data_IF_963561383729
#
_entry.id   IF_963561383729
#
_cell.length_a   1.000
_cell.length_b   1.000
_cell.length_c   1.000
_cell.angle_alpha   90.00
_cell.angle_beta   90.00
_cell.angle_gamma   90.00
#
_symmetry.space_group_name_H-M   'P 1'
#
loop_
_entity.id
_entity.type
_entity.pdbx_description
1 polymer ?
#
# COMPACT_ATOMS: atom_id res chain seq x y z
N UNK A 1 -7.35 -31.25 -0.74
CA UNK A 1 -8.65 -30.81 -1.28
C UNK A 1 -8.70 -29.70 -0.65
N UNK A 2 -9.48 -28.43 -1.01
CA UNK A 2 -9.56 -27.28 -0.06
C UNK A 2 -11.32 -27.64 0.07
N UNK A 3 -11.31 -26.73 1.02
CA UNK A 3 -13.22 -27.32 1.56
C UNK A 3 -13.63 -26.05 0.46
N UNK A 4 -15.11 -25.98 0.44
CA UNK A 4 -16.01 -25.42 -0.40
C UNK A 4 -15.40 -23.73 -0.01
N UNK A 5 -15.84 -23.50 1.18
CA UNK A 5 -15.33 -22.22 1.58
C UNK A 5 -14.41 -21.72 1.22
N UNK A 6 -13.16 -22.47 1.19
CA UNK A 6 -11.79 -21.97 0.47
C UNK A 6 -11.87 -21.43 -1.01
N UNK A 7 -12.45 -22.36 -1.52
CA UNK A 7 -12.61 -22.35 -2.85
C UNK A 7 -13.50 -20.38 -3.21
N UNK A 8 -15.13 -20.43 -2.68
CA UNK A 8 -15.30 -19.15 -2.80
C UNK A 8 -14.35 -18.23 -2.18
N UNK A 9 -13.73 -18.28 -0.87
CA UNK A 9 -12.87 -16.70 -0.86
C UNK A 9 -11.72 -16.33 -1.99
N UNK A 10 -11.05 -17.39 -2.72
CA UNK A 10 -10.29 -17.61 -3.80
C UNK A 10 -10.97 -17.04 -4.95
N UNK A 11 -12.19 -17.12 -5.30
CA UNK A 11 -12.77 -16.46 -6.30
C UNK A 11 -13.10 -15.25 -6.46
N UNK A 12 -13.84 -14.73 -4.71
CA UNK A 12 -13.48 -13.15 -4.23
C UNK A 12 -12.35 -12.50 -4.35
N UNK A 13 -11.32 -13.16 -4.02
CA UNK A 13 -10.14 -13.02 -3.60
C UNK A 13 -9.28 -12.56 -5.41
N UNK A 14 -9.49 -13.33 -6.23
CA UNK A 14 -9.35 -13.47 -7.92
C UNK A 14 -10.30 -11.86 -7.77
N UNK A 15 -11.41 -11.62 -8.02
CA UNK A 15 -12.24 -9.86 -8.29
C UNK A 15 -12.00 -9.04 -7.95
N UNK A 16 -11.10 -9.09 -6.22
CA UNK A 16 -10.56 -8.13 -5.89
C UNK A 16 -9.09 -7.91 -6.36
N UNK A 17 -8.61 -8.83 -6.42
CA UNK A 17 -7.02 -8.75 -7.23
C UNK A 17 -7.44 -8.00 -8.90
N UNK A 18 -7.82 -8.62 -9.82
CA UNK A 18 -8.23 -7.80 -10.82
C UNK A 18 -8.58 -6.17 -10.54
N UNK A 19 -9.92 -5.89 -9.84
CA UNK A 19 -9.99 -4.49 -9.64
C UNK A 19 -8.67 -3.81 -8.67
N UNK A 20 -8.28 -4.54 -7.88
CA UNK A 20 -7.39 -3.27 -7.26
C UNK A 20 -5.99 -3.19 -8.31
N UNK A 21 -5.79 -4.05 -9.13
CA UNK A 21 -4.73 -3.82 -9.81
C UNK A 21 -5.10 -2.87 -11.27
N UNK A 22 -6.16 -3.26 -11.83
CA UNK A 22 -6.74 -2.46 -12.45
C UNK A 22 -7.08 -0.59 -12.03
N UNK A 23 -7.78 -0.54 -11.22
CA UNK A 23 -7.82 0.94 -10.54
C UNK A 23 -6.34 1.53 -10.14
N UNK A 24 -5.28 0.52 -9.54
CA UNK A 24 -3.95 1.02 -9.20
C UNK A 24 -3.24 1.94 -10.65
N UNK A 25 -3.51 0.76 -11.60
CA UNK A 25 -2.71 1.35 -12.48
C UNK A 25 -3.55 2.14 -13.19
N UNK A 26 -4.86 3.34 -13.31
CA UNK A 26 -5.13 3.85 -13.32
C UNK A 26 -4.92 5.24 -12.40
N UNK A 27 -4.78 4.98 -11.25
CA UNK A 27 -4.66 6.17 -10.48
C UNK A 27 -2.93 5.97 -10.81
N UNK A 28 -2.12 5.26 -11.07
CA UNK A 28 -0.58 5.50 -11.49
C UNK A 28 -0.53 6.88 -12.88
N UNK A 29 -1.52 6.31 -13.60
CA UNK A 29 -1.41 6.94 -15.16
C UNK A 29 -1.72 8.23 -14.79
N UNK A 30 -3.64 8.69 -13.78
CA UNK A 30 -3.87 9.44 -13.17
C UNK A 30 -2.99 10.94 -12.37
N UNK A 31 -2.37 10.55 -11.81
CA UNK A 31 -1.39 11.19 -10.84
C UNK A 31 0.00 11.26 -11.64
N UNK A 32 0.32 10.68 -12.55
CA UNK A 32 1.67 10.99 -13.26
C UNK A 32 1.67 12.45 -14.29
N UNK A 33 0.33 12.82 -14.56
CA UNK A 33 0.59 14.23 -14.61
C UNK A 33 0.48 15.45 -13.69
N UNK A 34 1.26 15.40 -12.33
CA UNK A 34 1.31 16.01 -11.12
C UNK A 34 2.54 16.02 -10.85
N UNK A 35 3.20 17.33 -10.34
CA UNK A 35 4.56 17.20 -9.64
C UNK A 35 5.37 16.27 -9.21
N UNK A 36 6.62 16.55 -9.15
CA UNK A 36 7.86 15.34 -8.73
C UNK A 36 7.70 15.46 -7.07
N UNK A 37 6.82 15.92 -6.58
CA UNK A 37 7.06 16.03 -5.01
C UNK A 37 6.11 14.82 -4.32
N UNK A 38 5.35 13.51 -5.29
CA UNK A 38 4.58 12.84 -5.54
C UNK A 38 5.27 11.37 -5.17
N UNK A 39 6.79 11.31 -5.90
CA UNK A 39 7.62 10.24 -6.54
C UNK A 39 7.33 8.78 -5.40
N UNK A 40 7.62 8.81 -3.90
CA UNK A 40 6.93 7.90 -3.48
C UNK A 40 5.58 7.17 -3.34
N UNK A 41 4.39 8.18 -3.90
CA UNK A 41 3.11 7.55 -4.30
C UNK A 41 3.29 7.27 -5.55
N UNK A 42 3.68 7.32 -5.73
CA UNK A 42 3.77 6.50 -7.56
C UNK A 42 4.67 5.50 -7.09
N UNK A 43 5.57 5.36 -6.61
CA UNK A 43 6.21 4.31 -6.39
C UNK A 43 5.35 2.94 -5.56
N UNK A 44 4.10 3.71 -4.55
CA UNK A 44 3.57 3.10 -3.97
C UNK A 44 2.57 2.20 -4.95
N UNK A 45 1.76 3.05 -5.55
CA UNK A 45 0.70 2.34 -6.23
C UNK A 45 1.43 1.24 -7.74
N UNK A 46 2.15 1.73 -7.86
CA UNK A 46 3.16 0.54 -8.86
C UNK A 46 3.30 -0.54 -7.81
N UNK A 47 3.49 -0.71 -6.46
CA UNK A 47 3.40 -1.72 -5.81
C UNK A 47 2.56 -2.41 -5.28
N UNK A 48 1.35 -1.66 -5.18
CA UNK A 48 -0.02 -2.05 -5.17
C UNK A 48 -0.82 -2.87 -6.41
N UNK A 49 -0.55 -2.30 -7.77
CA UNK A 49 -0.49 -3.25 -8.75
C UNK A 49 0.28 -4.51 -9.03
N UNK A 50 1.27 -4.41 -8.76
CA UNK A 50 2.02 -5.84 -8.54
C UNK A 50 1.76 -6.67 -7.76
N UNK A 51 1.46 -5.96 -6.57
CA UNK A 51 0.76 -6.59 -5.52
C UNK A 51 -0.61 -7.78 -5.81
N UNK A 52 -1.29 -6.58 -6.65
CA UNK A 52 -2.67 -7.44 -7.30
C UNK A 52 -2.38 -7.63 -7.84
N UNK A 53 -1.29 -8.07 -8.93
CA UNK A 53 -0.61 -9.31 -9.85
C UNK A 53 0.00 -10.62 -9.10
N UNK A 54 0.89 -10.30 -8.13
CA UNK A 54 1.01 -11.54 -7.15
C UNK A 54 -0.44 -12.42 -6.81
N UNK A 55 -0.77 -11.88 -6.17
CA UNK A 55 -1.61 -12.48 -5.00
C UNK A 55 -2.85 -13.01 -6.57
N UNK A 56 -3.03 -12.27 -7.42
CA UNK A 56 -4.17 -13.08 -8.50
C UNK A 56 -3.53 -14.38 -8.76
N UNK A 57 -2.34 -14.53 -9.19
CA UNK A 57 -1.49 -15.53 -9.42
C UNK A 57 -2.16 -16.54 -7.81
N UNK A 58 -1.68 -16.00 -7.00
CA UNK A 58 -1.71 -17.03 -6.13
C UNK A 58 -3.18 -17.33 -5.91
N UNK A 59 -4.51 -16.77 -5.97
CA UNK A 59 -5.73 -17.37 -5.65
C UNK A 59 -6.21 -18.51 -7.21
N UNK A 60 -5.32 -18.12 -8.32
CA UNK A 60 -5.81 -18.60 -9.59
C UNK A 60 -4.92 -20.18 -9.78
N UNK A 61 -3.64 -20.31 -8.93
CA UNK A 61 -3.01 -21.73 -8.32
C UNK A 61 -3.71 -21.91 -7.53
N UNK A 62 -4.09 -21.37 -6.50
CA UNK A 62 -4.88 -22.31 -5.05
C UNK A 62 -6.13 -22.80 -5.92
N UNK A 63 -6.93 -22.23 -6.92
CA UNK A 63 -8.18 -22.74 -7.52
C UNK A 63 -7.68 -24.05 -7.90
N UNK A 64 -6.62 -23.60 -9.25
CA UNK A 64 -5.75 -25.05 -9.96
C UNK A 64 -5.66 -26.35 -9.26
N UNK A 65 -4.72 -26.07 -8.08
CA UNK A 65 -4.64 -27.14 -7.00
C UNK A 65 -5.70 -27.76 -6.72
N UNK A 66 -6.60 -27.67 -6.97
CA UNK A 66 -8.62 -28.42 -6.83
C UNK A 66 -8.72 -29.39 -7.96
N UNK A 67 -8.20 -29.01 -9.06
CA UNK A 67 -8.16 -29.79 -10.11
C UNK A 67 -7.35 -31.18 -10.63
N UNK A 68 -5.88 -30.10 -10.58
CA UNK A 68 -4.69 -30.90 -10.51
C UNK A 68 -3.40 -30.17 -9.33
N UNK A 69 -3.57 -31.84 -8.48
CA UNK A 69 -2.28 -31.19 -7.86
C UNK A 69 -0.55 -31.85 -7.73
N UNK A 70 -0.64 -31.16 -9.42
CA UNK A 70 0.93 -31.91 -9.70
C UNK A 70 2.16 -30.45 -9.00
N UNK A 71 2.94 -31.20 -8.81
CA UNK A 71 4.28 -30.05 -7.93
C UNK A 71 4.89 -28.98 -8.45
N UNK A 72 4.34 -28.81 -9.74
CA UNK A 72 4.18 -27.62 -10.51
C UNK A 72 3.30 -26.63 -9.91
N UNK A 73 1.96 -26.75 -9.63
CA UNK A 73 0.88 -25.71 -9.56
C UNK A 73 1.33 -25.32 -7.69
N UNK A 74 1.64 -26.71 -7.13
CA UNK A 74 2.11 -26.27 -5.53
C UNK A 74 3.27 -25.04 -5.20
N UNK A 75 4.17 -25.38 -6.36
CA UNK A 75 5.04 -24.60 -6.76
C UNK A 75 4.91 -23.00 -7.06
N UNK A 76 4.02 -23.00 -8.00
CA UNK A 76 3.95 -21.90 -8.09
C UNK A 76 2.63 -20.90 -7.26
N UNK A 77 1.85 -21.60 -6.66
CA UNK A 77 1.29 -21.12 -5.12
C UNK A 77 2.44 -20.67 -4.08
N UNK A 78 3.33 -21.64 -3.77
CA UNK A 78 4.49 -20.88 -2.96
C UNK A 78 5.01 -20.06 -3.60
N UNK A 79 5.55 -19.54 -5.03
CA UNK A 79 6.23 -18.82 -5.31
C UNK A 79 5.50 -17.56 -5.36
N UNK A 80 4.11 -17.60 -5.55
CA UNK A 80 3.25 -16.45 -6.01
C UNK A 80 3.23 -15.73 -4.21
N UNK A 81 2.44 -17.08 -3.34
CA UNK A 81 2.64 -16.04 -2.18
C UNK A 81 4.19 -15.72 -1.72
N UNK A 82 4.51 -16.50 -1.41
CA UNK A 82 6.32 -15.77 -1.47
C UNK A 82 6.38 -14.40 -1.94
N UNK A 83 6.10 -13.87 -3.02
CA UNK A 83 6.84 -12.86 -4.12
C UNK A 83 5.29 -11.93 -3.12
N UNK A 84 4.26 -11.93 -3.20
CA UNK A 84 3.29 -11.50 -2.26
C UNK A 84 3.79 -11.12 -1.40
N UNK A 85 3.98 -11.78 -0.62
CA UNK A 85 4.55 -11.04 1.02
C UNK A 85 5.69 -9.87 0.58
N UNK A 86 6.63 -10.55 -0.03
CA UNK A 86 8.07 -9.97 -0.32
C UNK A 86 7.62 -8.51 -0.77
N UNK A 87 6.56 -8.13 -1.95
CA UNK A 87 5.71 -6.93 -2.42
C UNK A 87 5.39 -6.18 -1.18
N UNK A 88 4.48 -7.05 -0.16
CA UNK A 88 3.79 -6.38 0.87
C UNK A 88 4.61 -5.68 1.77
N UNK A 89 5.87 -6.59 1.93
CA UNK A 89 6.68 -5.50 3.06
C UNK A 89 7.39 -4.19 2.29
N UNK A 90 8.10 -4.27 1.17
CA UNK A 90 7.98 -2.99 0.33
C UNK A 90 6.96 -1.81 0.28
N UNK A 91 5.50 -2.48 0.15
CA UNK A 91 4.56 -1.67 0.53
C UNK A 91 4.46 -0.98 1.60
N UNK A 92 4.49 -2.21 3.05
CA UNK A 92 4.43 -1.45 4.50
C UNK A 92 5.92 -0.01 4.28
N UNK A 93 6.84 -0.44 3.74
CA UNK A 93 8.21 0.51 3.78
C UNK A 93 8.00 1.58 3.38
N UNK A 94 7.35 1.53 2.00
CA UNK A 94 7.30 2.33 1.59
C UNK A 94 6.46 3.73 2.27
N UNK A 95 4.68 3.09 2.64
CA UNK A 95 4.46 3.88 3.64
C UNK A 95 4.86 4.63 4.45
N UNK A 96 5.49 3.72 5.48
CA UNK A 96 6.41 3.99 6.49
C UNK A 96 7.21 5.20 5.72
N UNK A 97 8.21 5.45 4.89
CA UNK A 97 8.70 6.32 4.14
C UNK A 97 8.00 7.72 3.93
N UNK A 98 6.50 7.40 3.27
CA UNK A 98 5.46 8.24 3.31
C UNK A 98 5.45 9.51 4.32
N UNK A 99 5.09 8.27 5.52
CA UNK A 99 4.00 9.20 6.47
C UNK A 99 5.63 9.92 7.40
N UNK A 100 6.98 9.07 7.18
CA UNK A 100 7.88 9.84 7.74
C UNK A 100 8.02 11.15 7.11
N UNK A 101 8.27 11.15 5.64
CA UNK A 101 8.62 12.74 4.71
C UNK A 101 7.32 13.38 4.95
N UNK A 102 6.15 13.06 5.31
CA UNK A 102 5.10 14.05 5.56
C UNK A 102 5.31 14.58 7.07
N UNK A 103 5.45 13.77 7.95
CA UNK A 103 6.07 14.77 9.25
C UNK A 103 7.18 15.10 9.09
N UNK A 104 8.10 14.90 8.31
CA UNK A 104 9.56 16.21 8.13
C UNK A 104 8.55 17.67 7.62
N UNK A 105 7.97 17.33 6.65
CA UNK A 105 7.29 18.23 5.80
C UNK A 105 6.31 19.46 6.36
N UNK A 106 5.41 18.39 7.50
CA UNK A 106 4.62 19.21 8.48
C UNK A 106 5.46 19.88 9.21
N UNK A 107 6.33 18.87 10.28
CA UNK A 107 6.77 19.28 11.66
C UNK A 107 7.98 20.58 11.34
N UNK A 108 8.87 20.48 10.22
CA UNK A 108 10.16 21.07 10.33
C UNK A 108 10.29 21.53 8.95
N UNK A 109 9.48 22.34 7.97
CA UNK A 109 8.88 22.16 6.65
C UNK A 109 10.21 23.68 6.24
N UNK A 110 11.16 24.21 7.06
CA UNK A 110 12.28 25.04 6.18
C UNK A 110 13.41 24.15 5.95
N UNK A 111 13.81 23.13 7.47
CA UNK A 111 14.63 21.81 6.95
C UNK A 111 14.47 21.15 6.18
N UNK A 112 12.98 20.53 5.64
CA UNK A 112 12.50 19.59 4.28
C UNK A 112 13.16 20.39 3.42
N UNK A 113 12.48 21.65 3.34
CA UNK A 113 13.13 22.80 1.87
C UNK A 113 13.95 22.53 1.38
N UNK A 114 15.36 22.77 2.53
CA UNK A 114 16.35 23.01 2.56
C UNK A 114 17.29 21.41 2.28
N UNK A 115 16.78 20.76 2.86
CA UNK A 115 17.46 19.28 3.31
C UNK A 115 16.97 17.79 2.32
N UNK A 116 15.67 18.10 1.33
CA UNK A 116 15.12 17.33 0.63
C UNK A 116 15.33 17.39 -0.56
N UNK A 117 16.17 17.81 -1.62
CA UNK A 117 16.33 18.00 -2.56
C UNK A 117 17.80 17.09 -2.80
N UNK A 118 19.17 16.93 -1.71
CA UNK A 118 20.00 16.89 -1.29
C UNK A 118 19.84 15.18 -1.51
N UNK A 119 18.45 14.51 -1.09
CA UNK A 119 17.79 12.92 -0.86
C UNK A 119 17.30 12.71 -2.01
N UNK A 120 18.34 12.24 -2.95
CA UNK A 120 17.95 11.50 -4.60
C UNK A 120 16.45 10.94 -3.81
N UNK A 121 15.25 10.53 -4.56
CA UNK A 121 14.75 9.60 -4.76
C UNK A 121 14.60 8.10 -4.79
N UNK A 122 15.79 7.73 -5.55
CA UNK A 122 16.31 6.86 -6.06
C UNK A 122 17.03 6.17 -4.82
N UNK A 123 18.10 6.76 -3.85
CA UNK A 123 18.21 6.53 -2.56
C UNK A 123 17.24 5.54 -1.79
N UNK A 124 16.02 6.52 -1.78
CA UNK A 124 15.20 5.84 -0.86
C UNK A 124 14.52 4.60 -1.99
N UNK A 125 14.72 4.81 -2.51
CA UNK A 125 13.71 3.61 -4.03
C UNK A 125 15.01 1.99 -3.20
N UNK A 126 16.50 2.63 -3.14
CA UNK A 126 17.67 1.33 -3.20
C UNK A 126 17.12 1.00 -1.87
N UNK A 127 16.64 1.80 -0.54
CA UNK A 127 16.81 1.61 0.91
C UNK A 127 15.56 0.42 0.93
N UNK A 128 14.65 0.72 0.03
CA UNK A 128 13.15 -0.25 0.32
C UNK A 128 13.48 -1.48 -0.19
N UNK A 129 14.46 -1.56 -1.39
CA UNK A 129 14.38 -2.32 -1.98
C UNK A 129 15.70 -3.59 -1.58
N UNK A 130 16.85 -2.86 -0.59
CA UNK A 130 17.77 -3.25 0.46
C UNK A 130 17.18 -3.82 2.04
N UNK A 131 16.09 -3.09 1.84
CA UNK A 131 15.80 -3.79 3.43
C UNK A 131 14.61 -5.58 3.08
N UNK A 132 14.19 -5.37 1.44
CA UNK A 132 13.37 -6.64 1.49
C UNK A 132 14.99 -7.24 1.19
N UNK A 133 16.16 -7.08 0.93
CA UNK A 133 17.45 -8.17 0.83
C UNK A 133 17.90 -8.47 2.26
N UNK A 134 17.65 -7.95 3.07
CA UNK A 134 18.25 -7.65 4.70
C UNK A 134 17.78 -8.31 5.43
N UNK A 135 16.06 -8.47 5.58
CA UNK A 135 15.41 -9.24 6.10
C UNK A 135 15.77 -11.01 5.42
N UNK A 136 15.80 -11.30 4.12
CA UNK A 136 16.26 -12.44 3.98
C UNK A 136 17.93 -12.56 4.39
N UNK A 137 19.08 -12.30 4.38
CA UNK A 137 19.66 -12.28 4.90
C UNK A 137 20.36 -12.29 6.41
N UNK A 138 18.68 -11.99 7.07
CA UNK A 138 18.88 -11.72 8.48
C UNK A 138 18.42 -13.52 8.88
N UNK A 139 17.38 -13.75 8.15
CA UNK A 139 16.53 -14.90 8.41
C UNK A 139 17.66 -16.34 7.92
N UNK A 140 18.71 -15.74 7.01
CA UNK A 140 19.59 -16.88 6.79
C UNK A 140 20.62 -17.34 7.64
N UNK A 141 21.28 -15.98 7.82
CA UNK A 141 22.35 -16.13 8.72
C UNK A 141 22.10 -16.12 10.47
N UNK A 142 21.36 -15.54 11.01
CA UNK A 142 20.50 -15.45 12.23
C UNK A 142 19.85 -16.41 12.98
N UNK A 143 18.82 -16.84 11.92
CA UNK A 143 17.83 -17.98 12.35
C UNK A 143 18.21 -19.11 11.33
N UNK A 144 18.91 -19.66 10.59
CA UNK A 144 19.36 -20.18 9.94
C UNK A 144 18.58 -21.09 9.07
N UNK A 145 17.50 -20.25 8.84
CA UNK A 145 16.42 -20.01 7.79
C UNK A 145 17.11 -21.35 6.46
N UNK A 146 16.57 -22.52 6.39
CA UNK A 146 16.83 -23.32 5.22
C UNK A 146 15.31 -23.32 4.20
N UNK A 147 15.74 -23.39 3.04
CA UNK A 147 14.33 -23.25 2.42
C UNK A 147 14.38 -24.04 1.41
N UNK A 148 13.29 -25.16 2.59
CA UNK A 148 12.51 -26.31 2.54
C UNK A 148 11.35 -26.24 2.06
N UNK A 149 10.48 -26.71 1.04
CA UNK A 149 8.89 -26.09 1.10
C UNK A 149 8.27 -27.95 1.41
N UNK A 150 7.86 -27.81 2.24
CA UNK A 150 7.17 -28.96 2.36
C UNK A 150 5.83 -28.96 1.67
N UNK A 151 5.23 -30.43 1.08
CA UNK A 151 4.22 -30.84 0.72
C UNK A 151 3.17 -30.08 0.56
N UNK A 152 2.78 -29.89 2.02
CA UNK A 152 1.77 -29.24 2.39
C UNK A 152 1.78 -28.02 2.81
N UNK A 153 2.34 -27.51 2.19
CA UNK A 153 2.73 -26.14 2.57
C UNK A 153 2.03 -25.04 1.65
N UNK A 154 1.03 -23.79 2.33
CA UNK A 154 0.81 -22.89 1.05
C UNK A 154 0.56 -21.88 1.32
N UNK A 155 1.87 -21.77 2.42
CA UNK A 155 1.81 -19.68 3.11
C UNK A 155 3.70 -19.94 3.08
N UNK A 156 3.91 -18.97 2.80
CA UNK A 156 5.26 -18.84 2.85
C UNK A 156 5.70 -19.16 4.37
N UNK A 157 4.80 -18.91 6.04
CA UNK A 157 4.84 -19.00 6.77
C UNK A 157 5.15 -20.59 7.63
N UNK A 158 4.38 -21.57 6.49
CA UNK A 158 4.99 -22.99 7.25
C UNK A 158 5.90 -23.17 6.68
N UNK A 159 7.03 -22.97 5.94
CA UNK A 159 8.27 -23.21 5.70
C UNK A 159 9.29 -22.56 6.84
N UNK A 160 9.11 -21.31 7.29
CA UNK A 160 9.29 -20.50 8.40
C UNK A 160 9.98 -21.34 9.52
N UNK A 161 11.09 -21.24 9.83
CA UNK A 161 11.69 -21.89 11.27
C UNK A 161 10.66 -21.26 12.49
N UNK A 162 10.80 -21.49 13.78
CA UNK A 162 10.41 -20.72 14.67
C UNK A 162 11.18 -18.71 14.58
N UNK A 163 12.35 -18.96 14.63
CA UNK A 163 13.14 -17.99 14.76
C UNK A 163 12.60 -16.86 13.46
N UNK A 164 12.69 -17.18 12.63
CA UNK A 164 12.53 -16.89 11.27
C UNK A 164 11.03 -15.99 10.84
N UNK A 165 9.96 -16.93 11.60
CA UNK A 165 8.68 -16.78 12.08
C UNK A 165 8.64 -15.39 12.55
N UNK A 166 8.97 -15.62 14.25
CA UNK A 166 9.54 -14.23 15.04
C UNK A 166 9.75 -13.10 14.74
N UNK A 167 10.69 -13.48 14.13
CA UNK A 167 11.47 -12.06 13.40
C UNK A 167 10.89 -11.42 12.49
N UNK A 168 10.66 -12.35 11.45
CA UNK A 168 9.23 -11.89 10.63
C UNK A 168 7.98 -11.06 11.12
N UNK A 169 6.95 -11.23 11.70
CA UNK A 169 6.61 -11.07 12.68
C UNK A 169 6.47 -9.34 13.45
N UNK A 170 7.43 -10.06 13.83
CA UNK A 170 8.07 -8.55 14.74
C UNK A 170 8.42 -7.97 13.72
N UNK A 171 9.84 -8.08 13.18
CA UNK A 171 9.94 -6.48 12.41
C UNK A 171 8.53 -5.89 11.37
N UNK A 172 7.68 -6.92 10.78
CA UNK A 172 5.98 -6.29 10.08
C UNK A 172 5.77 -5.24 11.25
N UNK A 173 5.63 -5.86 12.11
CA UNK A 173 4.51 -5.25 13.53
C UNK A 173 5.50 -4.00 14.01
N UNK A 174 6.54 -3.82 14.04
CA UNK A 174 7.33 -2.56 14.19
C UNK A 174 7.05 -1.58 12.77
N UNK A 175 7.12 -1.89 11.91
CA UNK A 175 7.26 -0.57 10.66
C UNK A 175 5.86 -0.48 10.88
N UNK A 176 4.54 -1.59 11.15
CA UNK A 176 3.19 -0.89 11.16
C UNK A 176 3.14 0.32 12.43
N UNK A 177 3.91 -0.15 13.19
CA UNK A 177 3.65 0.53 14.62
C UNK A 177 4.04 2.25 14.21
N UNK A 178 5.25 2.03 14.05
CA UNK A 178 5.69 3.29 13.90
C UNK A 178 5.17 3.95 12.64
N UNK A 179 4.58 3.77 11.58
CA UNK A 179 3.63 4.26 10.58
C UNK A 179 2.68 4.67 11.06
N UNK A 180 1.63 3.97 12.39
CA UNK A 180 0.94 4.06 13.05
C UNK A 180 0.90 5.76 14.37
N UNK A 181 2.15 5.35 14.74
CA UNK A 181 2.30 6.58 15.41
C UNK A 181 2.50 7.53 14.37
N UNK A 182 3.06 7.77 13.29
CA UNK A 182 3.62 8.88 12.71
C UNK A 182 2.65 9.28 12.00
N UNK A 183 1.60 8.86 11.75
CA UNK A 183 -0.33 9.01 10.93
C UNK A 183 -0.78 9.61 12.22
N UNK A 184 -0.87 9.17 13.75
CA UNK A 184 -1.14 9.99 14.64
C UNK A 184 -0.83 11.51 15.06
N UNK A 185 0.82 11.63 14.83
CA UNK A 185 1.41 12.56 15.00
C UNK A 185 0.91 13.87 13.81
N UNK A 186 0.53 13.21 12.53
CA UNK A 186 0.38 14.17 11.64
C UNK A 186 -0.95 14.12 11.59
N UNK A 187 -1.77 14.05 11.85
CA UNK A 187 -3.22 13.77 12.11
C UNK A 187 -3.78 14.97 13.03
N UNK A 188 -3.06 14.89 14.12
CA UNK A 188 -3.00 15.93 15.87
C UNK A 188 -2.12 17.45 15.14
N UNK A 189 -1.40 17.51 14.41
CA UNK A 189 -0.85 18.39 13.95
C UNK A 189 -1.38 19.11 12.78
N UNK A 190 -2.09 18.49 11.96
CA UNK A 190 -3.31 18.84 11.14
C UNK A 190 -4.90 19.73 11.82
N UNK A 191 -5.06 18.42 12.55
CA UNK A 191 -6.51 18.83 13.39
C UNK A 191 -6.06 20.61 14.22
N UNK A 192 -4.94 20.58 15.17
CA UNK A 192 -4.11 21.95 15.21
C UNK A 192 -4.42 23.06 14.45
N UNK A 193 -3.95 22.90 13.10
CA UNK A 193 -3.52 23.74 11.95
C UNK A 193 -5.21 24.45 11.58
N UNK A 194 -5.86 23.18 11.43
CA UNK A 194 -7.02 23.65 11.01
C UNK A 194 -7.78 24.53 12.34
N UNK A 195 -7.91 24.06 13.79
CA UNK A 195 -9.02 24.93 14.97
C UNK A 195 -7.86 26.07 14.81
N UNK A 196 -6.30 26.15 14.73
CA UNK A 196 -5.47 27.61 14.96
C UNK A 196 -5.68 28.77 13.51
N UNK A 197 -5.28 27.81 12.83
CA UNK A 197 -5.23 28.99 11.31
C UNK A 197 -7.00 29.08 11.16
N UNK A 198 -7.75 28.37 11.40
CA UNK A 198 -9.63 28.32 10.60
C UNK A 198 -8.91 27.68 8.79
N UNK A 199 -7.82 27.19 8.22
CA UNK A 199 -7.67 27.03 7.77
C UNK A 199 -7.69 25.18 7.25
N UNK A 200 -8.46 25.47 6.48
CA UNK A 200 -9.23 23.78 6.07
C UNK A 200 -8.54 22.89 5.14
N UNK A 201 -7.65 23.75 4.35
CA UNK A 201 -7.09 23.10 3.26
C UNK A 201 -5.59 22.13 3.71
N UNK A 202 -6.34 20.85 3.49
CA UNK A 202 -4.97 19.51 3.50
C UNK A 202 -4.53 19.63 2.61
N UNK A 203 -3.20 20.06 2.37
CA UNK A 203 -2.43 19.58 1.13
C UNK A 203 -3.12 17.80 1.01
N UNK A 204 -3.40 17.36 -0.66
CA UNK A 204 -2.97 15.66 -1.21
C UNK A 204 -1.99 15.02 -0.58
N UNK A 205 -0.79 15.27 -0.51
CA UNK A 205 -0.46 14.46 0.00
C UNK A 205 -0.39 13.51 1.86
N UNK A 206 -0.68 15.11 2.86
CA UNK A 206 -1.19 14.52 3.71
C UNK A 206 -2.80 13.85 4.61
N UNK A 207 -3.55 14.22 3.17
CA UNK A 207 -4.96 13.42 3.19
C UNK A 207 -4.99 11.96 3.00
N UNK A 208 -3.49 11.84 1.69
CA UNK A 208 -3.30 10.33 1.14
C UNK A 208 -2.34 9.48 1.80
N UNK A 209 -1.60 10.30 2.68
CA UNK A 209 -0.79 9.45 3.91
C UNK A 209 -1.74 9.23 5.10
N UNK A 210 -3.01 9.78 5.34
CA UNK A 210 -3.44 9.51 6.58
C UNK A 210 -4.85 8.40 5.92
N UNK A 211 -4.83 8.45 4.53
CA UNK A 211 -5.82 7.28 3.95
C UNK A 211 -5.11 6.30 4.46
N UNK A 212 -3.73 5.93 3.71
CA UNK A 212 -2.86 4.82 3.74
C UNK A 212 -2.77 4.11 5.04
N UNK A 213 -2.18 5.38 6.10
CA UNK A 213 -2.24 4.92 7.51
C UNK A 213 -3.43 4.23 8.01
N UNK A 214 -4.57 4.56 7.68
CA UNK A 214 -5.79 4.04 8.45
C UNK A 214 -6.10 2.73 7.63
N UNK A 215 -5.79 2.79 6.16
CA UNK A 215 -5.99 1.63 5.57
C UNK A 215 -5.41 0.03 6.04
N UNK A 216 -4.10 0.45 6.33
CA UNK A 216 -2.76 -0.38 6.46
C UNK A 216 -3.26 -0.77 8.33
N UNK A 217 -3.68 0.01 8.84
CA UNK A 217 -4.08 -0.18 10.46
C UNK A 217 -5.28 -0.86 10.65
N UNK A 218 -6.14 -0.88 9.51
CA UNK A 218 -7.92 -1.29 9.35
C UNK A 218 -7.60 -2.85 8.66
N UNK A 219 -6.91 -2.73 7.85
CA UNK A 219 -6.70 -4.32 6.62
C UNK A 219 -5.83 -4.88 7.38
N UNK A 220 -4.57 -4.70 7.75
CA UNK A 220 -3.13 -5.33 8.09
C UNK A 220 -3.10 -5.96 9.40
N UNK A 221 -3.77 -5.34 10.65
CA UNK A 221 -3.82 -5.59 11.95
C UNK A 221 -5.04 -6.27 12.07
N UNK A 222 -6.09 -5.70 11.75
CA UNK A 222 -7.16 -6.35 11.90
C UNK A 222 -7.49 -7.61 10.86
N UNK A 223 -6.82 -8.23 10.01
CA UNK A 223 -6.21 -9.50 9.31
C UNK A 223 -5.64 -10.73 9.91
N UNK A 224 -4.45 -9.77 10.75
CA UNK A 224 -3.92 -10.70 11.17
C UNK A 224 -4.68 -10.79 12.88
N UNK A 225 -4.60 -10.10 13.38
CA UNK A 225 -5.81 -10.87 14.35
C UNK A 225 -7.29 -11.43 14.09
N UNK A 226 -7.75 -11.55 13.16
CA UNK A 226 -8.74 -12.52 12.74
C UNK A 226 -8.14 -14.06 12.51
N UNK A 227 -6.86 -13.61 11.61
CA UNK A 227 -6.30 -15.05 10.73
C UNK A 227 -5.71 -15.56 12.25
N UNK A 228 -5.27 -14.95 13.82
CA UNK A 228 -4.83 -15.51 15.13
C UNK A 228 -5.85 -16.21 15.26
N UNK A 229 -7.08 -15.02 15.98
CA UNK A 229 -7.99 -15.88 16.64
C UNK A 229 -9.03 -16.84 15.86
N UNK A 230 -9.34 -16.60 14.42
CA UNK A 230 -10.19 -17.40 13.97
C UNK A 230 -10.18 -18.69 13.52
N UNK A 231 -8.76 -18.65 13.01
CA UNK A 231 -8.81 -19.58 11.71
C UNK A 231 -6.92 -19.95 12.24
N UNK A 232 -7.11 -21.22 13.28
CA UNK A 232 -5.84 -21.31 13.15
C UNK A 232 -4.82 -21.84 12.45
N UNK A 233 -3.40 -20.95 12.44
CA UNK A 233 -2.37 -20.77 11.80
C UNK A 233 -2.12 -21.56 10.41
N UNK A 234 -2.52 -22.65 9.76
CA UNK A 234 -2.30 -23.35 9.20
C UNK A 234 -2.89 -23.06 7.43
N UNK A 235 -4.05 -22.84 7.85
CA UNK A 235 -5.04 -22.01 6.62
C UNK A 235 -5.76 -20.70 6.65
N UNK A 236 -4.99 -20.05 7.43
CA UNK A 236 -5.27 -18.65 7.47
C UNK A 236 -5.09 -17.59 6.31
N UNK A 237 -4.18 -18.29 5.42
CA UNK A 237 -3.40 -17.65 4.14
C UNK A 237 -4.35 -16.93 3.03
N UNK A 238 -5.49 -17.67 2.48
CA UNK A 238 -6.31 -17.33 1.58
C UNK A 238 -6.96 -16.69 1.91
N UNK A 239 -7.53 -16.24 3.60
CA UNK A 239 -8.50 -15.47 3.62
C UNK A 239 -7.61 -14.35 4.35
N UNK A 240 -6.63 -13.96 4.86
CA UNK A 240 -5.77 -13.02 4.67
C UNK A 240 -5.40 -12.42 3.89
N UNK A 241 -4.93 -13.34 2.50
CA UNK A 241 -4.62 -12.58 1.52
C UNK A 241 -6.22 -11.74 0.76
N UNK A 242 -7.39 -12.45 1.16
CA UNK A 242 -8.64 -11.64 0.61
C UNK A 242 -9.14 -10.66 1.40
N UNK A 243 -8.80 -10.30 2.42
CA UNK A 243 -8.84 -9.28 3.44
C UNK A 243 -8.05 -8.17 2.84
N UNK A 244 -6.62 -8.58 2.60
CA UNK A 244 -5.91 -7.45 2.28
C UNK A 244 -6.16 -6.91 1.00
N UNK A 245 -6.47 -7.56 0.06
CA UNK A 245 -6.80 -7.25 -1.11
C UNK A 245 -8.14 -6.73 -0.93
N UNK A 246 -9.13 -6.48 -0.31
CA UNK A 246 -10.23 -5.89 -0.01
C UNK A 246 -9.80 -4.57 0.60
N UNK A 247 -9.20 -4.44 1.26
CA UNK A 247 -8.53 -3.30 2.12
C UNK A 247 -7.96 -2.09 1.16
N UNK A 248 -6.80 -3.28 -0.14
CA UNK A 248 -6.03 -2.31 -1.28
C UNK A 248 -7.32 -1.74 -2.41
N UNK A 249 -8.51 -2.22 -2.52
CA UNK A 249 -9.79 -1.95 -3.43
C UNK A 249 -9.93 -0.57 -2.70
N UNK A 250 -10.42 -1.01 -1.53
CA UNK A 250 -10.92 0.28 -0.66
C UNK A 250 -10.14 1.84 -0.97
N UNK A 251 -9.00 1.62 -0.72
CA UNK A 251 -7.54 2.35 -0.81
C UNK A 251 -7.79 2.60 -2.17
N UNK A 252 -7.29 2.07 -2.90
CA UNK A 252 -7.29 2.61 -4.32
C UNK A 252 -8.72 3.72 -4.62
N UNK A 253 -9.90 3.74 -4.11
CA UNK A 253 -11.45 3.63 -4.23
C UNK A 253 -10.77 5.46 -3.52
N UNK A 254 -10.21 5.35 -2.20
CA UNK A 254 -10.41 7.11 -1.72
C UNK A 254 -9.36 7.31 -2.29
N UNK A 255 -8.28 6.77 -2.86
CA UNK A 255 -7.04 7.43 -3.71
C UNK A 255 -7.62 8.45 -4.83
N UNK A 256 -8.67 7.12 -5.72
CA UNK A 256 -9.23 7.90 -6.57
C UNK A 256 -9.86 9.20 -6.75
N UNK A 257 -10.32 9.12 -5.71
CA UNK A 257 -11.72 10.02 -5.29
C UNK A 257 -10.51 11.05 -4.60
N UNK A 258 -9.82 11.15 -4.10
CA UNK A 258 -9.11 12.44 -3.61
C UNK A 258 -8.71 13.29 -4.56
N UNK A 259 -7.86 12.34 -5.71
CA UNK A 259 -7.46 13.04 -7.08
C UNK A 259 -8.21 13.38 -7.40
N UNK A 260 -9.38 13.14 -8.38
CA UNK A 260 -10.48 13.55 -8.66
C UNK A 260 -11.01 14.62 -8.95
N UNK A 261 -11.32 14.48 -7.05
CA UNK A 261 -11.94 15.84 -6.59
C UNK A 261 -11.10 17.42 -6.82
N UNK A 262 -9.91 17.32 -6.90
CA UNK A 262 -9.09 18.53 -6.72
C UNK A 262 -8.78 18.78 -8.59
N UNK A 263 -8.64 17.68 -9.26
CA UNK A 263 -8.93 17.91 -10.49
C UNK A 263 -10.25 19.09 -10.81
N UNK A 264 -11.34 18.95 -10.29
CA UNK A 264 -12.33 18.92 -10.90
C UNK A 264 -12.38 20.71 -10.26
N UNK A 265 -12.15 20.94 -9.25
CA UNK A 265 -11.52 22.14 -8.26
C UNK A 265 -10.73 22.99 -9.08
N UNK A 266 -10.00 22.40 -9.82
CA UNK A 266 -8.35 23.58 -10.81
C UNK A 266 -9.60 23.62 -11.78
N UNK A 267 -10.18 22.57 -12.47
CA UNK A 267 -10.58 22.98 -13.54
C UNK A 267 -11.68 24.36 -13.61
N UNK A 268 -12.74 24.13 -12.69
CA UNK A 268 -13.95 25.19 -12.21
C UNK A 268 -13.14 26.58 -12.05
N UNK A 269 -11.64 26.35 -11.00
CA UNK A 269 -11.22 28.04 -11.16
C UNK A 269 -10.50 28.34 -12.43
N UNK A 270 -10.26 27.88 -13.09
CA UNK A 270 -9.62 27.84 -14.31
C UNK A 270 -10.40 28.74 -15.40
N UNK A 271 -11.59 28.24 -15.26
CA UNK A 271 -13.31 28.65 -16.11
C UNK A 271 -13.33 29.52 -15.84
N UNK A 272 -13.71 29.58 -14.56
CA UNK A 272 -14.11 31.09 -13.56
C UNK A 272 -12.96 32.20 -14.02
N UNK A 273 -12.08 31.62 -14.11
CA UNK A 273 -10.74 32.73 -13.98
C UNK A 273 -10.72 33.38 -15.64
N UNK A 274 -10.88 32.25 -16.80
CA UNK A 274 -11.44 32.98 -17.87
C UNK A 274 -12.46 33.30 -18.31
N UNK A 275 -13.87 33.23 -17.59
CA UNK A 275 -14.57 33.61 -17.44
C UNK A 275 -14.93 35.13 -17.44
N UNK A 276 -14.04 35.20 -15.77
CA UNK A 276 -13.86 36.60 -15.66
C UNK A 276 -13.21 37.61 -16.79
N UNK A 277 -12.33 37.26 -17.34
CA UNK A 277 -11.61 37.65 -18.29
C UNK A 277 -12.42 38.29 -19.32
N UNK A 278 -12.85 37.29 -19.57
CA UNK A 278 -14.17 37.75 -20.65
C UNK A 278 -15.39 38.59 -20.39
N UNK A 279 -15.51 38.42 -19.26
CA UNK A 279 -16.35 40.01 -18.99
C UNK A 279 -15.58 41.20 -18.49
N UNK A 280 -14.50 40.94 -18.53
CA UNK A 280 -13.54 42.42 -17.93
C UNK A 280 -13.32 42.78 -19.41
N UNK A 281 -13.28 42.36 -20.32
CA UNK A 281 -13.21 42.75 -22.49
C UNK A 281 -14.39 43.35 -22.40
N UNK A 282 -15.61 42.91 -22.10
CA UNK A 282 -17.15 43.68 -22.59
C UNK A 282 -17.63 44.74 -21.93
N UNK A 283 -17.07 45.43 -21.30
CA UNK A 283 -16.75 46.91 -20.72
C UNK A 283 -16.70 47.54 -22.23
N UNK A 284 -17.10 47.91 -23.12
CA UNK A 284 -17.39 48.81 -24.46
C UNK A 284 -17.51 50.20 -23.89
N UNK A 285 -16.40 51.03 -23.76
CA UNK A 285 -16.89 52.80 -23.89
C UNK A 285 -17.95 53.26 -24.24
N UNK A 286 -18.64 53.41 -23.03
CA UNK A 286 -19.86 54.83 -23.38
C UNK A 286 -18.90 55.88 -23.70
N UNK A 287 -19.17 56.03 -25.30
CA UNK A 287 -18.76 57.30 -25.85
C UNK A 287 -19.21 58.51 -24.94
#
# INVERSE_FOLDING_TARGET
MFSYLEIIINLIGVFFAIFSCFINIFNLKKLEKKKEDMVLFYFRFFLDAFFGATILFFFASSIASNFSAEEIVIKLIYLSGLLGTLVGRARAAVTLMITVERILAVFTPIFYRNYRPLISNLAILSLIVGYGLFDYLIMRFLCDFKFVIPTNCITAGCSMNLCSSQYWATSKTVIIAFTFLFAIMLSLKLLWKVIKEKNKDFNNANRLALIDAAIIFLFDISSSIISYYVIKINNGGPITAALKQFGCVIEALLVFRTITRKTRVVKIGKSDVIASHAKGHNKQPTF
#
